data_IF_499211099972
#
_entry.id   IF_499211099972
#
_cell.length_a   1.000
_cell.length_b   1.000
_cell.length_c   1.000
_cell.angle_alpha   90.00
_cell.angle_beta   90.00
_cell.angle_gamma   90.00
#
_symmetry.space_group_name_H-M   'P 1'
#
loop_
_entity.id
_entity.type
_entity.pdbx_description
1 polymer ?
#
# COMPACT_ATOMS: atom_id res chain seq x y z
N UNK A 1 3.74 -10.37 7.04
CA UNK A 1 2.97 -11.97 6.52
C UNK A 1 3.92 -13.17 6.48
N UNK A 2 5.28 -12.66 5.80
CA UNK A 2 6.27 -13.70 5.50
C UNK A 2 7.30 -14.23 7.17
N UNK A 3 6.96 -13.30 7.92
CA UNK A 3 7.41 -13.72 9.26
C UNK A 3 6.77 -15.12 9.88
N UNK A 4 5.65 -14.53 10.03
CA UNK A 4 4.14 -15.37 10.94
C UNK A 4 4.19 -16.66 10.31
N UNK A 5 4.14 -16.64 8.73
CA UNK A 5 4.21 -17.96 7.94
C UNK A 5 5.50 -19.06 8.15
N UNK A 6 6.55 -18.29 8.39
CA UNK A 6 7.88 -19.01 9.00
C UNK A 6 8.11 -19.45 10.28
N UNK A 7 7.31 -18.41 11.52
CA UNK A 7 6.76 -19.28 12.42
C UNK A 7 6.32 -20.30 13.03
N UNK A 8 4.79 -20.31 11.95
CA UNK A 8 4.12 -21.56 11.64
C UNK A 8 4.39 -22.77 10.46
N UNK A 9 6.04 -22.60 9.98
CA UNK A 9 6.19 -23.57 9.33
C UNK A 9 6.08 -24.99 9.48
N UNK A 10 5.85 -25.50 10.58
CA UNK A 10 5.17 -26.60 10.62
C UNK A 10 4.16 -27.03 11.18
N UNK A 11 3.29 -26.01 11.31
CA UNK A 11 1.28 -26.10 11.07
C UNK A 11 1.16 -26.51 10.05
N UNK A 12 0.53 -27.82 10.21
CA UNK A 12 0.04 -27.89 8.87
C UNK A 12 -1.41 -27.57 8.64
N UNK A 13 -1.98 -27.85 7.44
CA UNK A 13 -3.42 -27.46 7.15
C UNK A 13 -3.78 -25.88 6.67
N UNK A 14 -4.95 -25.60 6.62
CA UNK A 14 -5.29 -24.22 5.81
C UNK A 14 -5.18 -23.54 6.91
N UNK A 15 -6.22 -24.01 8.12
CA UNK A 15 -5.88 -22.56 8.91
C UNK A 15 -4.83 -21.66 9.72
N UNK A 16 -3.75 -22.22 9.12
CA UNK A 16 -2.37 -21.05 9.86
C UNK A 16 -2.86 -19.78 8.81
N UNK A 17 -3.00 -20.39 7.40
CA UNK A 17 -3.55 -18.85 6.46
C UNK A 17 -4.21 -17.81 6.41
N UNK A 18 -5.78 -18.75 6.98
CA UNK A 18 -6.72 -18.05 7.51
C UNK A 18 -6.66 -17.61 8.57
N UNK A 19 -5.54 -17.45 9.90
CA UNK A 19 -5.36 -16.80 10.51
C UNK A 19 -4.43 -15.72 10.63
N UNK A 20 -3.25 -16.12 9.68
CA UNK A 20 -2.62 -14.95 8.98
C UNK A 20 -3.39 -13.89 8.34
N UNK A 21 -4.53 -13.87 7.60
CA UNK A 21 -5.24 -13.18 6.73
C UNK A 21 -5.95 -12.43 7.33
N UNK A 22 -6.93 -13.38 8.81
CA UNK A 22 -7.65 -12.26 9.57
C UNK A 22 -6.97 -11.64 10.34
N UNK A 23 -5.37 -11.88 10.73
CA UNK A 23 -4.24 -11.03 11.40
C UNK A 23 -3.98 -9.42 10.87
N UNK A 24 -4.13 -10.00 9.36
CA UNK A 24 -3.72 -9.12 8.68
C UNK A 24 -5.04 -7.74 7.94
N UNK A 25 -6.21 -8.44 7.74
CA UNK A 25 -7.45 -7.54 7.68
C UNK A 25 -7.50 -6.82 8.98
N UNK A 26 -7.44 -7.50 10.28
CA UNK A 26 -7.74 -6.69 11.65
C UNK A 26 -6.58 -5.36 12.18
N UNK A 27 -5.09 -5.58 11.60
CA UNK A 27 -4.54 -4.86 10.81
C UNK A 27 -4.81 -3.45 10.40
N UNK A 28 -5.25 -4.20 9.48
CA UNK A 28 -5.53 -2.49 8.17
C UNK A 28 -6.43 -2.08 9.01
N UNK A 29 -7.80 -2.56 9.31
CA UNK A 29 -8.93 -2.16 9.70
C UNK A 29 -8.58 -1.34 11.22
N UNK A 30 -7.88 -2.28 12.52
CA UNK A 30 -7.07 -0.93 13.22
C UNK A 30 -6.69 0.43 12.55
N UNK A 31 -6.14 0.39 11.57
CA UNK A 31 -5.10 1.23 10.74
C UNK A 31 -6.39 2.51 10.93
N UNK A 32 -7.35 1.95 10.16
CA UNK A 32 -8.46 2.68 9.00
C UNK A 32 -9.47 3.76 10.61
N UNK A 33 -9.58 2.44 11.72
CA UNK A 33 -10.43 3.04 12.73
C UNK A 33 -9.87 3.81 13.86
N UNK A 34 -9.06 3.12 14.12
CA UNK A 34 -8.19 3.63 15.42
C UNK A 34 -7.19 4.85 15.65
N UNK A 35 -6.98 4.95 14.45
CA UNK A 35 -5.33 5.61 14.25
C UNK A 35 -5.76 7.18 13.96
N UNK A 36 -5.50 8.06 14.73
CA UNK A 36 -5.88 9.70 14.66
C UNK A 36 -6.10 9.91 13.40
N UNK A 37 -6.74 10.57 12.95
CA UNK A 37 -7.25 11.59 11.53
C UNK A 37 -5.77 12.22 10.84
N UNK A 38 -4.59 12.60 11.98
CA UNK A 38 -3.51 13.39 11.43
C UNK A 38 -2.52 12.53 10.83
N UNK A 39 -2.64 11.55 11.58
CA UNK A 39 -1.47 10.21 11.49
C UNK A 39 -1.54 9.01 9.96
N UNK A 40 -0.53 9.35 9.54
CA UNK A 40 0.04 8.72 8.08
C UNK A 40 0.86 7.32 8.59
N UNK A 41 0.16 6.16 8.07
CA UNK A 41 0.69 4.77 7.86
C UNK A 41 1.14 4.58 6.68
N UNK A 42 2.36 4.50 6.41
CA UNK A 42 2.53 3.50 5.07
C UNK A 42 2.62 2.39 4.82
N UNK A 43 1.94 1.38 4.54
CA UNK A 43 2.06 0.02 4.23
C UNK A 43 2.99 0.12 2.84
N UNK A 44 4.51 -0.78 3.09
CA UNK A 44 5.74 -1.37 2.20
C UNK A 44 5.73 -2.74 2.02
N UNK A 45 4.77 -3.13 0.68
CA UNK A 45 4.37 -4.46 0.37
C UNK A 45 5.10 -4.89 -0.55
N UNK A 46 5.64 -6.05 -1.36
CA UNK A 46 6.14 -6.48 -2.61
C UNK A 46 4.73 -6.73 -3.49
N UNK A 47 5.07 -6.94 -4.90
CA UNK A 47 4.25 -7.43 -6.09
C UNK A 47 4.41 -8.46 -6.20
N UNK A 48 3.19 -9.14 -7.07
CA UNK A 48 3.48 -10.38 -7.81
C UNK A 48 2.59 -9.80 -9.20
N UNK A 49 2.78 -10.64 -9.83
CA UNK A 49 1.97 -10.54 -11.26
C UNK A 49 1.30 -11.95 -11.40
N UNK A 50 0.13 -11.93 -11.52
CA UNK A 50 -1.15 -12.49 -11.68
C UNK A 50 -0.58 -13.14 -13.51
N UNK A 51 -1.42 -14.32 -13.28
CA UNK A 51 -1.54 -15.38 -14.92
C UNK A 51 -2.18 -14.60 -15.94
N UNK A 52 -3.08 -13.63 -15.50
CA UNK A 52 -3.80 -12.52 -16.64
C UNK A 52 -2.63 -11.29 -16.13
N UNK A 53 -1.78 -11.44 -15.93
CA UNK A 53 -0.81 -10.44 -16.47
C UNK A 53 -1.09 -9.13 -15.73
N UNK A 54 -1.57 -9.15 -14.39
CA UNK A 54 -2.17 -7.78 -13.81
C UNK A 54 -1.52 -7.69 -12.47
N UNK A 55 -0.45 -6.34 -11.81
CA UNK A 55 0.41 -6.64 -11.11
C UNK A 55 -0.52 -5.99 -9.84
N UNK A 56 -0.13 -6.90 -8.92
CA UNK A 56 -1.13 -6.53 -7.65
C UNK A 56 -0.16 -6.86 -6.33
N UNK A 57 -0.57 -6.61 -5.34
CA UNK A 57 0.04 -6.88 -3.84
C UNK A 57 0.35 -8.02 -3.20
N UNK A 58 1.21 -8.92 -3.32
CA UNK A 58 1.89 -10.17 -3.06
C UNK A 58 1.35 -10.44 -1.57
N UNK A 59 -0.16 -11.15 -2.01
CA UNK A 59 -0.38 -11.81 -0.62
C UNK A 59 -0.39 -13.33 -0.06
N UNK A 60 -0.49 -13.98 1.12
CA UNK A 60 -0.25 -15.40 1.33
C UNK A 60 -1.41 -16.27 2.16
N UNK A 61 -1.54 -17.12 1.23
CA UNK A 61 -3.28 -17.93 0.92
C UNK A 61 -4.20 -17.51 0.27
N UNK A 62 -4.60 -18.49 0.01
CA UNK A 62 -5.77 -18.09 -1.21
C UNK A 62 -6.97 -17.40 -0.66
N UNK A 63 -7.20 -17.90 0.46
CA UNK A 63 -8.39 -17.14 0.90
C UNK A 63 -8.42 -15.24 0.79
N UNK A 64 -7.21 -14.88 1.84
CA UNK A 64 -7.21 -13.80 1.69
C UNK A 64 -6.83 -13.15 0.15
N UNK A 65 -6.46 -13.68 -0.81
CA UNK A 65 -5.95 -13.54 -2.05
C UNK A 65 -7.41 -13.15 -2.91
N UNK A 66 -8.71 -14.04 -2.91
CA UNK A 66 -9.59 -14.03 -3.83
C UNK A 66 -10.67 -13.70 -2.70
N UNK A 67 -10.81 -13.42 -1.61
CA UNK A 67 -11.90 -12.38 -0.96
C UNK A 67 -11.77 -11.53 -1.12
N UNK A 68 -10.64 -11.01 -1.09
CA UNK A 68 -9.84 -9.39 -0.72
C UNK A 68 -8.85 -9.05 -1.63
N UNK A 69 -10.02 -7.82 -2.36
CA UNK A 69 -8.86 -6.83 -3.29
C UNK A 69 -8.10 -5.89 -2.15
N UNK A 70 -7.23 -6.14 -1.72
CA UNK A 70 -6.79 -5.65 -0.79
C UNK A 70 -6.22 -4.19 -0.95
N UNK A 71 -5.63 -2.95 -2.56
CA UNK A 71 -5.34 -2.28 -2.43
C UNK A 71 -7.01 -1.60 -2.70
N UNK A 72 -7.99 -2.27 -2.19
CA UNK A 72 -9.40 -1.45 -1.85
C UNK A 72 -9.64 -1.16 -0.92
N UNK A 73 -8.57 -1.55 -0.13
CA UNK A 73 -8.75 -0.80 1.45
C UNK A 73 -7.77 0.81 1.63
N UNK A 74 -6.90 1.10 0.58
CA UNK A 74 -6.08 2.30 0.63
C UNK A 74 -7.10 3.07 0.13
N UNK A 75 -6.40 4.68 0.46
CA UNK A 75 -6.55 5.63 -0.18
C UNK A 75 -5.79 5.82 -1.59
N UNK A 76 -4.63 5.54 -1.17
CA UNK A 76 -3.18 6.30 -2.26
C UNK A 76 -2.76 4.47 -2.00
N UNK A 77 -2.44 3.87 -3.31
CA UNK A 77 -1.50 2.79 -4.04
C UNK A 77 -0.29 3.30 -4.35
N UNK A 78 0.70 3.29 -4.29
CA UNK A 78 2.02 3.78 -5.09
C UNK A 78 2.68 2.50 -5.30
N UNK A 79 2.67 2.39 -6.84
CA UNK A 79 3.18 1.58 -7.54
C UNK A 79 5.23 1.39 -7.97
N UNK A 80 5.84 1.28 -7.18
CA UNK A 80 7.50 1.20 -7.48
C UNK A 80 7.48 -0.05 -8.80
N UNK A 81 7.96 0.96 -9.94
CA UNK A 81 8.65 0.49 -11.35
C UNK A 81 9.83 1.32 -11.45
N UNK A 82 10.27 0.22 -12.47
CA UNK A 82 11.69 0.03 -12.78
C UNK A 82 12.16 -0.04 -14.34
N UNK A 83 12.83 0.47 -14.94
CA UNK A 83 13.56 0.42 -16.42
C UNK A 83 14.84 -0.56 -16.14
N UNK A 84 15.44 -1.00 -14.80
CA UNK A 84 17.00 -1.38 -14.61
C UNK A 84 18.27 -0.29 -13.98
N UNK A 85 17.36 0.98 -14.42
CA UNK A 85 18.18 2.08 -14.11
C UNK A 85 17.44 3.01 -12.99
N UNK A 86 16.73 3.30 -13.36
CA UNK A 86 15.70 4.40 -12.63
C UNK A 86 14.59 3.56 -12.11
N UNK A 87 13.92 4.22 -10.55
CA UNK A 87 13.36 3.68 -9.94
C UNK A 87 11.94 5.19 -9.85
N UNK A 88 11.01 4.64 -10.03
CA UNK A 88 10.07 5.83 -9.68
C UNK A 88 8.60 5.03 -9.34
N UNK A 89 7.68 5.97 -8.57
CA UNK A 89 6.29 6.01 -8.49
C UNK A 89 5.41 5.93 -9.79
N UNK A 90 4.56 4.69 -9.99
CA UNK A 90 3.69 5.08 -10.57
C UNK A 90 1.83 5.82 -9.68
N UNK A 91 1.06 6.48 -10.14
CA UNK A 91 0.52 7.09 -8.76
C UNK A 91 -1.23 7.02 -9.70
N UNK A 92 -1.33 6.70 -10.81
CA UNK A 92 -2.03 5.87 -11.19
C UNK A 92 -2.24 5.11 -12.20
N UNK A 93 -3.65 3.80 -12.41
CA UNK A 93 -3.44 2.77 -13.33
C UNK A 93 -3.42 2.68 -14.55
N UNK A 94 -2.63 2.14 -15.40
CA UNK A 94 -2.46 1.97 -16.36
C UNK A 94 -3.87 0.96 -17.43
N UNK A 95 -4.40 0.51 -15.98
CA UNK A 95 -5.56 -0.54 -16.45
C UNK A 95 -5.05 -2.04 -16.16
N UNK A 96 -3.80 -1.97 -15.77
CA UNK A 96 -2.88 -3.50 -15.32
C UNK A 96 -2.22 -3.61 -14.34
N UNK A 97 -2.08 -2.11 -13.50
CA UNK A 97 -1.81 -1.96 -12.57
C UNK A 97 -2.81 -1.46 -10.95
N UNK A 98 -2.37 -1.87 -9.96
CA UNK A 98 -3.33 -1.38 -8.59
C UNK A 98 -3.45 0.31 -8.23
N UNK A 99 -2.38 0.84 -8.86
CA UNK A 99 -1.93 2.14 -8.45
C UNK A 99 -2.96 2.86 -8.64
N UNK A 100 -3.13 3.78 -7.66
CA UNK A 100 -4.15 4.28 -7.52
C UNK A 100 -3.88 5.97 -6.41
N UNK A 101 -4.21 7.27 -6.86
CA UNK A 101 -4.56 8.49 -6.05
C UNK A 101 -5.36 9.19 -6.42
N UNK A 102 -5.52 10.25 -5.38
CA UNK A 102 -6.70 10.95 -5.54
C UNK A 102 -6.30 12.06 -6.89
N UNK A 103 -7.39 12.30 -7.36
CA UNK A 103 -7.29 13.78 -8.61
C UNK A 103 -6.39 14.53 -8.12
N UNK A 104 -5.77 15.28 -9.19
CA UNK A 104 -4.60 16.21 -8.59
C UNK A 104 -3.59 16.51 -7.68
N UNK A 105 -3.51 15.02 -6.78
CA UNK A 105 -2.43 14.89 -5.84
C UNK A 105 -1.25 14.43 -6.49
N UNK A 106 -1.02 13.97 -7.51
CA UNK A 106 0.63 13.76 -8.00
C UNK A 106 0.39 13.64 -9.84
N UNK A 107 1.54 13.80 -10.04
CA UNK A 107 1.73 13.69 -11.50
C UNK A 107 1.62 12.14 -11.74
N UNK A 108 1.43 11.37 -12.61
CA UNK A 108 1.15 10.12 -13.34
C UNK A 108 2.95 9.30 -13.07
N UNK A 109 3.70 9.87 -12.91
CA UNK A 109 5.30 9.04 -12.34
C UNK A 109 5.92 10.56 -11.72
N UNK A 110 6.22 10.09 -10.56
CA UNK A 110 7.00 10.75 -9.36
C UNK A 110 8.35 10.42 -8.89
N UNK A 111 9.15 10.95 -8.24
CA UNK A 111 10.27 10.61 -8.17
C UNK A 111 10.23 9.36 -6.94
N UNK A 112 10.57 8.30 -6.71
CA UNK A 112 10.89 7.24 -5.37
C UNK A 112 11.18 7.58 -3.97
N UNK A 113 10.62 8.93 -4.06
CA UNK A 113 10.94 10.21 -2.55
C UNK A 113 9.32 9.82 -1.90
N UNK A 114 10.06 9.25 -0.58
CA UNK A 114 8.51 8.98 0.26
C UNK A 114 8.66 10.38 1.48
N UNK A 115 9.26 11.51 1.00
CA UNK A 115 9.38 12.37 1.71
C UNK A 115 8.54 13.36 1.09
N UNK A 116 8.72 13.53 -0.51
CA UNK A 116 8.29 14.24 -1.61
C UNK A 116 6.48 13.61 -1.58
N UNK A 117 6.60 11.94 -0.94
CA UNK A 117 4.92 11.91 -0.95
C UNK A 117 4.44 12.07 0.04
N UNK A 118 4.97 11.78 1.34
CA UNK A 118 4.20 12.52 2.48
C UNK A 118 4.05 14.08 2.31
N UNK A 119 4.73 14.56 2.06
CA UNK A 119 4.38 16.20 1.77
C UNK A 119 3.31 16.93 0.92
N UNK A 120 3.54 15.85 -0.06
CA UNK A 120 2.05 16.22 -0.94
C UNK A 120 0.79 15.96 -0.56
N UNK A 121 0.68 14.83 0.40
CA UNK A 121 -0.26 13.86 1.13
C UNK A 121 -0.84 15.12 1.78
N UNK A 122 0.32 15.38 3.16
CA UNK A 122 -0.02 16.39 3.93
C UNK A 122 -0.90 17.55 2.69
N UNK A 123 -0.34 18.12 2.36
CA UNK A 123 -0.52 19.61 1.26
C UNK A 123 -2.48 19.40 0.84
N UNK A 124 -2.28 18.31 0.23
CA UNK A 124 -3.87 17.74 -0.43
C UNK A 124 -4.94 17.77 1.02
N UNK A 125 -4.64 16.81 1.71
CA UNK A 125 -5.44 17.08 2.57
C UNK A 125 -5.26 18.52 4.03
N UNK A 126 -4.71 19.39 3.47
CA UNK A 126 -3.97 20.05 4.81
C UNK A 126 -3.80 19.95 6.08
N UNK A 127 -3.03 18.46 6.32
CA UNK A 127 -2.82 17.51 7.53
C UNK A 127 -1.44 18.25 7.84
N UNK A 128 -1.33 18.62 9.04
CA UNK A 128 -0.10 19.49 9.98
C UNK A 128 -0.55 20.75 9.93
N UNK A 129 -1.44 21.22 10.39
CA UNK A 129 -1.92 22.65 10.48
C UNK A 129 -0.75 23.99 10.22
N UNK A 130 -1.32 24.48 9.19
CA UNK A 130 -0.82 25.83 9.29
C UNK A 130 0.44 26.63 9.87
N UNK A 131 1.52 25.77 9.94
CA UNK A 131 2.77 26.55 10.22
C UNK A 131 3.32 27.03 8.54
N UNK A 132 2.72 28.87 8.72
CA UNK A 132 3.41 29.51 7.49
C UNK A 132 4.69 29.25 7.81
N UNK A 133 5.58 28.73 6.26
CA UNK A 133 6.86 28.52 5.70
C UNK A 133 7.21 30.10 5.90
N UNK A 134 8.20 30.31 7.05
CA UNK A 134 8.49 31.96 6.49
C UNK A 134 9.00 31.77 5.47
N UNK A 135 8.94 33.17 4.64
CA UNK A 135 9.30 33.58 3.37
C UNK A 135 11.05 34.01 3.73
N UNK A 136 12.04 33.67 2.81
CA UNK A 136 12.81 33.59 2.69
C UNK A 136 13.55 34.73 1.39
#
# INVERSE_FOLDING_TARGET
MAFESFEKANETGYGKFTTMAVNFYNLVQFVIKQTPPDVIVYFLQHTEKTDDGRIKAKTLGKMLDSQLTLEGLFSIVLLCRTDGTRHWFETQSDGFSTAKSPMGMFEREIENDLKLVDTLIREYWELGGGESVPEK
#
